data_IF_897353441728
#
_entry.id   IF_897353441728
#
_cell.length_a   1.000
_cell.length_b   1.000
_cell.length_c   1.000
_cell.angle_alpha   90.00
_cell.angle_beta   90.00
_cell.angle_gamma   90.00
#
_symmetry.space_group_name_H-M   'P 1'
#
loop_
_entity.id
_entity.type
_entity.pdbx_description
1 polymer ?
#
# COMPACT_ATOMS: atom_id res chain seq x y z
N UNK A 1 22.78 -18.26 -4.43
CA UNK A 1 21.81 -17.69 -5.26
C UNK A 1 20.80 -16.55 -5.05
N UNK A 2 20.21 -16.27 -6.10
CA UNK A 2 20.00 -15.04 -6.08
C UNK A 2 18.22 -15.23 -6.14
N UNK A 3 17.99 -14.49 -5.36
CA UNK A 3 16.21 -14.59 -5.12
C UNK A 3 15.42 -13.65 -6.34
N UNK A 4 14.32 -14.25 -6.97
CA UNK A 4 13.45 -14.04 -8.06
C UNK A 4 13.07 -12.29 -7.24
N UNK A 5 13.11 -11.73 -7.89
CA UNK A 5 12.35 -10.17 -7.56
C UNK A 5 10.83 -10.24 -7.43
N UNK A 6 10.27 -9.62 -6.67
CA UNK A 6 9.26 -9.02 -6.39
C UNK A 6 8.30 -9.05 -7.76
N UNK A 7 9.24 -8.01 -8.53
CA UNK A 7 8.47 -7.25 -9.88
C UNK A 7 9.45 -6.98 -10.43
N UNK A 8 9.31 -6.87 -11.70
CA UNK A 8 10.43 -6.26 -12.94
C UNK A 8 9.02 -5.03 -13.33
N UNK A 9 9.92 -4.00 -13.45
CA UNK A 9 8.80 -2.46 -14.46
C UNK A 9 8.82 -1.61 -13.66
N UNK A 10 7.85 -0.86 -13.65
CA UNK A 10 7.06 0.33 -12.80
C UNK A 10 6.27 0.16 -11.84
N UNK A 11 6.52 0.60 -10.48
CA UNK A 11 5.67 0.36 -8.77
C UNK A 11 5.52 1.63 -9.41
N UNK A 12 4.12 1.71 -9.20
CA UNK A 12 3.48 3.63 -8.91
C UNK A 12 3.35 3.39 -7.19
N UNK A 13 4.24 4.29 -6.72
CA UNK A 13 3.67 5.10 -5.05
C UNK A 13 2.07 5.85 -5.32
N UNK A 14 0.91 5.19 -4.66
CA UNK A 14 -0.27 5.63 -5.20
C UNK A 14 -0.45 7.00 -3.61
N UNK A 15 -1.21 8.18 -4.21
CA UNK A 15 -1.59 8.71 -3.05
C UNK A 15 -2.77 8.18 -1.89
N UNK A 16 -3.16 8.21 -0.88
CA UNK A 16 -4.37 8.14 -0.23
C UNK A 16 -5.15 9.07 0.24
N UNK A 17 -6.02 8.75 -0.72
CA UNK A 17 -7.36 10.00 -1.01
C UNK A 17 -7.71 10.11 -0.01
N UNK A 18 -8.62 11.37 0.25
CA UNK A 18 -9.24 11.08 2.10
C UNK A 18 -10.46 12.24 1.89
N UNK A 19 -11.34 11.96 2.64
CA UNK A 19 -12.52 13.25 2.51
C UNK A 19 -12.33 13.97 3.31
N UNK A 20 -12.65 15.04 3.12
CA UNK A 20 -12.42 16.45 4.08
C UNK A 20 -12.08 16.52 5.74
N UNK A 21 -12.96 15.34 6.22
CA UNK A 21 -12.85 15.35 7.47
C UNK A 21 -12.07 14.30 7.69
N UNK A 22 -10.81 14.37 6.98
CA UNK A 22 -9.35 13.30 6.94
C UNK A 22 -9.46 11.76 6.90
N UNK A 23 -10.77 10.99 6.52
CA UNK A 23 -11.05 9.59 6.41
C UNK A 23 -10.47 9.38 5.35
N UNK A 24 -10.24 8.19 5.35
CA UNK A 24 -9.44 7.09 3.92
C UNK A 24 -10.97 7.55 3.14
N UNK A 25 -10.41 7.95 1.72
CA UNK A 25 -11.75 7.89 0.91
C UNK A 25 -11.72 6.54 -0.21
N UNK A 26 -12.03 4.93 0.38
CA UNK A 26 -11.93 3.71 -0.25
C UNK A 26 -12.45 3.47 -1.50
N UNK A 27 -13.24 4.43 -1.78
CA UNK A 27 -14.07 4.23 -2.90
C UNK A 27 -13.23 4.53 -4.13
N UNK A 28 -12.45 6.10 -3.92
CA UNK A 28 -11.59 6.96 -5.06
C UNK A 28 -10.31 5.94 -4.76
N UNK A 29 -10.27 5.67 -3.86
CA UNK A 29 -8.83 4.55 -3.51
C UNK A 29 -9.01 3.45 -4.40
N UNK A 30 -9.96 2.83 -4.34
CA UNK A 30 -10.11 2.08 -5.04
C UNK A 30 -9.77 2.14 -7.03
N UNK A 31 -10.58 2.80 -7.33
CA UNK A 31 -10.35 3.66 -8.18
C UNK A 31 -9.64 4.37 -9.02
N UNK A 32 -8.41 4.45 -8.39
CA UNK A 32 -7.20 4.74 -8.72
C UNK A 32 -6.21 3.56 -8.90
N UNK A 33 -6.35 2.27 -7.79
CA UNK A 33 -6.00 1.06 -8.32
C UNK A 33 -6.37 0.33 -8.97
N UNK A 34 -7.71 0.51 -9.87
CA UNK A 34 -7.95 -0.22 -10.93
C UNK A 34 -7.55 0.51 -12.28
N UNK A 35 -7.90 2.04 -11.81
CA UNK A 35 -7.60 2.56 -13.05
C UNK A 35 -5.37 2.40 -13.37
N UNK A 36 -4.93 2.56 -12.37
CA UNK A 36 -3.49 1.92 -12.45
C UNK A 36 -2.79 0.44 -13.07
N UNK A 37 -3.93 -0.55 -12.84
CA UNK A 37 -3.52 -1.87 -13.20
C UNK A 37 -4.35 -1.43 -14.81
N UNK A 38 -5.36 -0.90 -14.86
CA UNK A 38 -5.72 -1.00 -16.17
C UNK A 38 -4.71 -0.03 -17.33
N UNK A 39 -3.94 0.32 -16.91
CA UNK A 39 -2.45 1.45 -17.43
C UNK A 39 -1.71 0.53 -17.56
N UNK A 40 -1.24 -0.27 -16.75
CA UNK A 40 -0.49 -1.14 -17.20
C UNK A 40 0.74 -1.23 -16.00
N UNK A 41 0.93 -0.61 -15.13
CA UNK A 41 1.68 -0.45 -13.91
C UNK A 41 1.95 -2.36 -13.20
N UNK A 42 3.04 -2.22 -12.79
CA UNK A 42 3.68 -3.97 -13.13
C UNK A 42 3.47 -3.83 -11.07
N UNK A 43 3.97 -3.16 -10.08
CA UNK A 43 3.10 -3.01 -9.03
C UNK A 43 2.91 -1.81 -8.19
N UNK A 44 1.91 -1.68 -7.05
CA UNK A 44 1.28 -1.32 -6.46
C UNK A 44 2.31 -0.65 -5.00
N UNK A 45 2.75 0.74 -4.71
CA UNK A 45 3.55 0.79 -3.67
C UNK A 45 2.13 1.66 -2.65
N UNK A 46 1.77 1.28 -1.59
CA UNK A 46 0.37 1.67 -0.74
C UNK A 46 1.48 2.03 0.63
N UNK A 47 0.84 3.27 1.11
CA UNK A 47 1.31 4.08 2.65
C UNK A 47 2.66 4.16 2.38
N UNK A 48 3.14 4.45 1.30
CA UNK A 48 4.89 5.09 0.99
C UNK A 48 4.57 6.49 1.64
N UNK A 49 5.61 7.21 1.29
CA UNK A 49 5.67 8.94 1.58
C UNK A 49 4.44 9.13 0.54
N UNK A 50 4.38 9.21 -0.53
CA UNK A 50 3.81 9.69 -1.54
C UNK A 50 2.25 9.46 -1.07
N UNK A 51 1.90 8.28 -0.38
CA UNK A 51 0.55 7.99 -0.06
C UNK A 51 0.34 8.51 1.72
N UNK A 52 1.09 9.27 2.12
CA UNK A 52 0.91 9.93 3.52
C UNK A 52 0.85 9.26 4.98
N UNK A 53 1.89 8.25 4.78
CA UNK A 53 1.63 7.27 6.05
C UNK A 53 1.96 8.07 7.66
N UNK A 54 2.86 9.24 6.89
CA UNK A 54 3.51 9.76 8.23
C UNK A 54 1.93 10.44 9.27
N UNK A 55 1.34 10.90 8.40
CA UNK A 55 -0.32 11.39 8.99
C UNK A 55 -1.13 10.84 9.56
N UNK A 56 -1.33 9.43 9.48
CA UNK A 56 -1.55 8.37 9.32
C UNK A 56 -1.65 7.31 10.42
N UNK A 57 -2.59 6.86 11.57
CA UNK A 57 -3.01 6.30 12.53
C UNK A 57 -2.30 4.57 12.23
N UNK A 58 -1.40 3.73 13.20
CA UNK A 58 -1.13 2.47 12.67
C UNK A 58 -2.66 1.60 12.02
N UNK A 59 -3.96 1.92 13.12
CA UNK A 59 -5.02 1.27 12.20
C UNK A 59 -5.41 1.80 10.82
N UNK A 60 -5.57 3.03 10.44
CA UNK A 60 -6.07 3.46 8.75
C UNK A 60 -4.41 3.02 8.15
N UNK A 61 -2.91 2.82 8.47
CA UNK A 61 -2.48 2.32 7.60
C UNK A 61 -2.74 0.67 7.37
N UNK A 62 -2.57 -0.39 8.16
CA UNK A 62 -3.26 -1.55 8.08
C UNK A 62 -4.43 -1.57 7.34
N UNK A 63 -5.26 -0.56 7.44
CA UNK A 63 -6.78 -0.36 6.63
C UNK A 63 -6.44 0.00 5.20
N UNK A 64 -5.50 0.43 4.97
CA UNK A 64 -5.19 1.29 3.99
C UNK A 64 -5.03 -0.48 2.66
N UNK A 65 -3.66 -0.66 3.48
CA UNK A 65 -2.72 -1.90 2.92
C UNK A 65 -3.88 -2.88 2.87
N UNK A 66 -4.94 -3.58 3.83
CA UNK A 66 -5.77 -4.63 3.23
C UNK A 66 -6.63 -3.84 2.42
N UNK A 67 -7.18 -3.17 2.78
CA UNK A 67 -7.89 -2.58 1.11
C UNK A 67 -7.41 -2.82 0.06
N UNK A 68 -6.16 -2.16 -0.16
CA UNK A 68 -5.36 -2.13 -1.33
C UNK A 68 -5.20 -4.21 -1.69
N UNK A 69 -4.59 -4.53 -0.95
CA UNK A 69 -4.43 -6.11 -1.45
C UNK A 69 -5.56 -6.85 -1.57
N UNK A 70 -6.80 -6.78 -1.02
CA UNK A 70 -8.33 -7.21 -1.88
C UNK A 70 -8.72 -6.86 -3.05
N UNK A 71 -8.36 -5.27 -3.03
CA UNK A 71 -8.87 -4.86 -4.70
C UNK A 71 -8.21 -5.18 -5.88
N UNK A 72 -6.94 -5.32 -5.28
CA UNK A 72 -6.03 -5.38 -6.40
C UNK A 72 -6.08 -7.34 -6.75
N UNK A 73 -6.29 -7.99 -5.63
CA UNK A 73 -6.64 -9.25 -6.04
C UNK A 73 -5.48 -10.05 -6.79
N UNK A 74 -4.06 -9.79 -6.39
CA UNK A 74 -2.96 -10.91 -7.20
C UNK A 74 -2.83 -10.61 -8.39
N UNK A 75 -3.93 -9.52 -9.08
CA UNK A 75 -3.43 -9.26 -10.39
C UNK A 75 -2.02 -8.36 -10.73
N UNK A 76 -1.23 -7.24 -10.02
CA UNK A 76 -0.16 -7.35 -9.37
C UNK A 76 0.55 -7.35 -8.09
N UNK A 77 1.78 -7.07 -7.87
CA UNK A 77 2.31 -7.20 -6.38
C UNK A 77 2.05 -5.57 -5.31
N UNK A 78 2.06 -6.18 -4.35
CA UNK A 78 1.23 -4.88 -3.26
C UNK A 78 2.55 -4.72 -2.21
N UNK A 79 3.44 -3.55 -2.54
CA UNK A 79 4.79 -3.29 -1.55
C UNK A 79 4.10 -2.06 -0.59
N UNK A 80 3.74 -2.62 0.66
CA UNK A 80 3.39 -1.71 1.87
C UNK A 80 4.57 -1.20 2.41
N UNK A 81 4.47 -0.04 2.56
CA UNK A 81 5.20 1.30 3.38
C UNK A 81 4.95 0.65 5.12
N UNK A 82 6.21 0.41 5.52
CA UNK A 82 5.90 -0.04 7.15
C UNK A 82 7.20 0.97 7.62
N UNK A 83 7.97 1.39 6.86
CA UNK A 83 9.25 2.03 7.43
C UNK A 83 8.72 3.20 8.76
N UNK A 84 9.29 3.34 9.59
CA UNK A 84 9.46 4.19 10.84
C UNK A 84 10.64 4.67 11.44
N UNK A 85 11.12 5.93 12.18
CA UNK A 85 11.78 6.17 12.92
C UNK A 85 12.15 4.97 13.81
N UNK A 86 11.61 4.21 14.47
CA UNK A 86 11.79 3.31 16.05
C UNK A 86 11.20 2.22 15.13
N UNK A 87 12.10 1.00 15.54
CA UNK A 87 12.25 -0.07 15.10
C UNK A 87 11.44 -0.95 15.14
N UNK A 88 11.38 -0.99 16.78
CA UNK A 88 10.06 -1.78 16.82
C UNK A 88 8.47 -1.22 16.41
N UNK A 89 8.35 -0.48 16.13
CA UNK A 89 7.18 0.77 15.36
C UNK A 89 7.12 -0.30 14.21
N UNK A 90 8.34 0.18 13.30
CA UNK A 90 8.31 -0.56 12.09
C UNK A 90 8.78 -2.27 11.88
N UNK A 91 9.23 -2.95 12.90
CA UNK A 91 8.77 -4.52 13.07
C UNK A 91 7.14 -4.65 12.94
N UNK A 92 6.74 -4.06 14.01
CA UNK A 92 4.91 -4.41 14.02
C UNK A 92 4.40 -3.87 13.06
N UNK A 93 4.35 -2.99 12.22
CA UNK A 93 3.67 -2.26 11.09
C UNK A 93 4.23 -3.80 9.95
N UNK A 94 5.50 -4.10 9.96
CA UNK A 94 5.80 -4.82 8.79
C UNK A 94 5.13 -6.23 8.75
N UNK A 95 4.95 -6.95 10.30
CA UNK A 95 4.23 -7.92 10.81
C UNK A 95 2.62 -7.58 10.12
N UNK A 96 1.66 -6.78 10.54
CA UNK A 96 0.96 -5.94 10.10
C UNK A 96 0.55 -5.96 9.12
N UNK A 97 1.28 -5.58 7.73
CA UNK A 97 1.26 -5.58 6.28
C UNK A 97 1.16 -6.86 5.83
N UNK A 98 2.29 -7.66 6.57
CA UNK A 98 2.24 -9.26 6.01
C UNK A 98 1.07 -9.73 6.41
N UNK A 99 0.83 -9.38 7.39
CA UNK A 99 -0.90 -10.18 8.01
C UNK A 99 -2.32 -9.92 6.82
N UNK A 100 -1.89 -8.48 6.40
CA UNK A 100 -2.54 -8.34 5.35
C UNK A 100 -2.53 -8.87 3.99
N UNK A 101 -1.75 -9.44 3.78
CA UNK A 101 -1.19 -10.15 2.85
C UNK A 101 -0.85 -9.39 1.07
N UNK A 102 0.04 -8.77 2.23
CA UNK A 102 1.16 -7.36 1.29
C UNK A 102 2.35 -8.19 0.54
N UNK A 103 3.05 -8.35 -0.42
CA UNK A 103 3.69 -9.03 -1.51
C UNK A 103 5.21 -8.63 -0.91
#
# INVERSE_FOLDING_TARGET
MMKKPVFTGAGVAVITPMHENGTINFDVLGQILEDQIARGTDAIVICGTTGECSTMTDAEQLSAIKFAVDTVAHRVPVVAGAGSNDTAHGCALAAGAANCGAD
#
